data_IF_160543316612
#
_entry.id   IF_160543316612
#
_cell.length_a   1.000
_cell.length_b   1.000
_cell.length_c   1.000
_cell.angle_alpha   90.00
_cell.angle_beta   90.00
_cell.angle_gamma   90.00
#
_symmetry.space_group_name_H-M   'P 1'
#
loop_
_entity.id
_entity.type
_entity.pdbx_description
1 polymer ?
#
# COMPACT_ATOMS: atom_id res chain seq x y z
N UNK A 1 -42.17 -9.83 24.96
CA UNK A 1 -41.01 -9.20 24.07
C UNK A 1 -40.07 -10.26 23.39
N UNK A 2 -40.29 -10.36 22.04
CA UNK A 2 -39.63 -11.37 21.40
C UNK A 2 -37.81 -11.17 21.26
N UNK A 3 -37.03 -12.10 22.06
CA UNK A 3 -36.19 -11.77 22.05
C UNK A 3 -35.60 -11.68 20.84
N UNK A 4 -35.20 -10.40 20.62
CA UNK A 4 -34.29 -10.12 19.24
C UNK A 4 -33.25 -10.74 18.79
N UNK A 5 -32.61 -11.66 17.63
CA UNK A 5 -31.21 -12.40 17.59
C UNK A 5 -29.99 -11.26 18.06
N UNK A 6 -29.46 -11.64 18.65
CA UNK A 6 -28.01 -11.20 18.88
C UNK A 6 -27.06 -11.81 18.12
N UNK A 7 -26.61 -10.68 17.89
CA UNK A 7 -25.35 -11.08 16.90
C UNK A 7 -24.14 -11.98 17.83
N UNK A 8 -24.11 -12.85 16.97
CA UNK A 8 -21.97 -14.31 17.63
C UNK A 8 -21.25 -13.08 17.75
N UNK A 9 -20.63 -13.14 18.76
CA UNK A 9 -19.11 -12.20 19.01
C UNK A 9 -17.88 -13.16 17.32
N UNK A 10 -17.92 -14.14 17.32
CA UNK A 10 -17.34 -14.93 16.50
C UNK A 10 -17.34 -13.84 14.60
N UNK A 11 -18.83 -13.95 14.65
CA UNK A 11 -19.18 -12.97 13.30
C UNK A 11 -18.68 -12.28 13.50
N UNK A 12 -18.40 -11.13 14.08
CA UNK A 12 -17.61 -9.54 14.24
C UNK A 12 -16.53 -10.07 13.99
N UNK A 13 -15.67 -11.29 14.59
CA UNK A 13 -14.39 -11.43 14.20
C UNK A 13 -14.14 -11.60 12.69
N UNK A 14 -14.79 -11.55 11.69
CA UNK A 14 -14.57 -11.74 10.32
C UNK A 14 -14.78 -10.27 9.67
N UNK A 15 -15.16 -9.27 10.54
CA UNK A 15 -16.05 -8.11 9.93
C UNK A 15 -14.58 -6.75 10.12
N UNK A 16 -14.71 -6.32 9.07
CA UNK A 16 -13.43 -4.99 8.96
C UNK A 16 -14.28 -4.09 9.36
N UNK A 17 -13.94 -2.99 10.18
CA UNK A 17 -12.46 -3.14 10.96
C UNK A 17 -12.56 -4.03 12.74
N UNK A 18 -13.86 -4.35 12.98
CA UNK A 18 -14.26 -5.54 14.36
C UNK A 18 -13.54 -6.13 14.31
N UNK A 19 -12.60 -6.87 13.64
CA UNK A 19 -11.67 -8.32 13.74
C UNK A 19 -10.93 -7.49 14.14
N UNK A 20 -10.44 -6.29 14.55
CA UNK A 20 -9.20 -5.35 15.51
C UNK A 20 -9.62 -5.67 16.98
N UNK A 21 -10.98 -5.78 17.19
CA UNK A 21 -11.44 -5.88 18.65
C UNK A 21 -10.55 -6.74 19.26
N UNK A 22 -10.26 -7.10 20.26
CA UNK A 22 -9.70 -8.37 21.05
C UNK A 22 -11.17 -8.88 21.76
N UNK A 23 -11.13 -10.47 21.91
CA UNK A 23 -12.43 -11.31 22.71
C UNK A 23 -13.48 -10.85 23.36
N UNK A 24 -13.32 -10.07 24.45
CA UNK A 24 -13.52 -9.51 25.40
C UNK A 24 -14.35 -8.54 24.80
N UNK A 25 -13.91 -7.45 24.14
CA UNK A 25 -14.61 -6.11 23.22
C UNK A 25 -15.54 -6.73 22.72
N UNK A 26 -15.48 -7.95 21.70
CA UNK A 26 -16.30 -8.49 20.80
C UNK A 26 -17.67 -9.33 21.57
N UNK A 27 -16.95 -9.52 22.52
CA UNK A 27 -18.25 -9.88 23.30
C UNK A 27 -19.30 -8.88 23.76
N UNK A 28 -18.70 -7.81 24.33
CA UNK A 28 -19.62 -6.61 24.86
C UNK A 28 -19.92 -6.02 23.88
N UNK A 29 -19.46 -5.99 22.85
CA UNK A 29 -20.43 -5.38 21.38
C UNK A 29 -21.64 -6.17 21.26
N UNK A 30 -21.18 -7.50 20.83
CA UNK A 30 -22.37 -8.52 20.79
C UNK A 30 -23.40 -8.44 21.59
N UNK A 31 -23.25 -8.38 22.76
CA UNK A 31 -24.46 -8.27 23.63
C UNK A 31 -25.02 -6.67 23.46
N UNK A 32 -24.65 -5.79 23.06
CA UNK A 32 -25.05 -3.90 22.28
C UNK A 32 -25.93 -4.25 21.01
N UNK A 33 -25.29 -5.09 20.19
CA UNK A 33 -25.90 -5.10 19.12
C UNK A 33 -27.21 -5.94 18.49
N UNK A 34 -28.42 -5.54 18.51
CA UNK A 34 -29.07 -6.13 17.31
C UNK A 34 -29.09 -6.90 16.26
N UNK A 35 -29.09 -7.61 16.03
CA UNK A 35 -29.51 -8.49 14.43
C UNK A 35 -31.23 -7.95 13.69
N UNK A 36 -30.99 -6.80 13.14
CA UNK A 36 -32.38 -6.36 12.49
C UNK A 36 -32.73 -6.82 10.97
N UNK A 37 -34.03 -7.32 10.47
CA UNK A 37 -34.37 -8.13 9.32
C UNK A 37 -35.03 -6.78 8.69
N UNK A 38 -34.41 -6.58 7.58
CA UNK A 38 -35.24 -5.65 6.71
C UNK A 38 -36.01 -6.92 5.44
N UNK A 39 -37.08 -6.43 5.10
CA UNK A 39 -38.08 -6.76 3.96
C UNK A 39 -38.02 -6.40 2.81
N UNK A 40 -37.83 -7.40 1.82
CA UNK A 40 -37.57 -6.78 0.32
C UNK A 40 -38.05 -5.63 0.27
N UNK A 41 -37.65 -4.65 -0.96
CA UNK A 41 -38.00 -3.68 -1.32
C UNK A 41 -37.33 -2.14 0.35
N UNK A 42 -37.36 -3.22 1.36
CA UNK A 42 -36.87 -1.84 2.88
C UNK A 42 -35.87 -1.17 2.02
N UNK A 43 -35.69 0.36 2.10
CA UNK A 43 -34.45 0.88 1.95
C UNK A 43 -33.58 0.61 3.24
N UNK A 44 -32.45 0.55 3.27
CA UNK A 44 -31.73 0.06 4.48
C UNK A 44 -30.20 1.58 5.04
N UNK A 45 -30.63 2.41 3.97
CA UNK A 45 -29.69 3.57 3.83
C UNK A 45 -30.35 4.24 2.70
N UNK A 46 -30.39 5.56 2.87
CA UNK A 46 -30.32 6.70 1.52
C UNK A 46 -29.19 7.97 1.19
N UNK A 47 -29.19 8.08 0.13
CA UNK A 47 -28.16 8.91 -0.56
C UNK A 47 -28.48 10.25 0.35
N UNK A 48 -27.25 11.02 0.95
CA UNK A 48 -27.39 12.08 1.17
C UNK A 48 -28.04 12.33 2.97
N UNK A 49 -28.54 11.02 3.42
CA UNK A 49 -29.01 11.26 4.99
C UNK A 49 -27.60 11.00 5.36
N UNK A 50 -27.65 12.00 7.04
CA UNK A 50 -26.65 12.00 7.65
C UNK A 50 -27.21 11.52 9.52
N UNK A 51 -26.42 10.50 9.37
CA UNK A 51 -27.22 9.48 10.71
C UNK A 51 -26.18 9.01 11.64
N UNK A 52 -24.98 8.96 10.66
CA UNK A 52 -23.67 9.19 11.66
C UNK A 52 -23.41 7.20 12.11
N UNK A 53 -24.18 6.44 10.92
CA UNK A 53 -24.32 5.08 11.46
C UNK A 53 -23.78 3.72 9.86
N UNK A 54 -22.93 3.12 10.26
CA UNK A 54 -22.23 2.35 9.05
C UNK A 54 -23.00 1.36 9.43
N UNK A 55 -23.63 0.83 7.91
CA UNK A 55 -24.43 -0.46 7.49
C UNK A 55 -23.78 -1.71 7.59
N UNK A 56 -23.72 -2.65 8.39
CA UNK A 56 -23.46 -4.09 7.84
C UNK A 56 -24.19 -4.76 7.65
N UNK A 57 -24.32 -5.89 6.29
CA UNK A 57 -25.12 -6.61 6.09
C UNK A 57 -24.76 -8.01 6.23
N UNK A 58 -25.09 -8.85 6.94
CA UNK A 58 -25.15 -10.46 7.25
C UNK A 58 -25.03 -11.51 6.30
N UNK A 59 -26.44 -11.16 5.60
CA UNK A 59 -26.56 -12.17 4.80
C UNK A 59 -28.35 -11.50 4.19
N UNK A 60 -28.61 -12.17 2.77
CA UNK A 60 -29.63 -11.60 2.21
C UNK A 60 -29.29 -11.18 1.03
N UNK A 61 -30.06 -10.59 -0.03
CA UNK A 61 -29.50 -9.93 -1.14
C UNK A 61 -29.49 -8.39 -1.20
N UNK A 62 -28.98 -7.66 -1.42
CA UNK A 62 -29.37 -6.28 -1.62
C UNK A 62 -28.88 -5.36 -2.70
N UNK A 63 -29.41 -4.42 -3.22
CA UNK A 63 -29.31 -3.38 -4.66
C UNK A 63 -28.52 -2.61 -3.83
N UNK A 64 -27.24 -1.93 -4.05
CA UNK A 64 -26.60 -0.19 -4.07
C UNK A 64 -26.94 0.30 -5.03
N UNK A 65 -27.77 1.27 -4.86
CA UNK A 65 -27.70 2.48 -6.08
C UNK A 65 -26.79 3.58 -5.38
N UNK A 66 -25.47 4.22 -6.23
CA UNK A 66 -24.72 5.01 -6.13
C UNK A 66 -25.46 6.78 -6.79
N UNK A 67 -24.68 7.67 -5.95
CA UNK A 67 -25.15 9.09 -6.52
C UNK A 67 -24.94 9.46 -7.76
N UNK A 68 -24.06 8.45 -8.60
CA UNK A 68 -23.78 8.86 -9.94
C UNK A 68 -24.78 7.87 -11.11
N UNK A 69 -25.50 6.92 -10.39
CA UNK A 69 -26.38 6.43 -10.98
C UNK A 69 -26.35 5.01 -11.35
N UNK A 70 -25.45 4.43 -10.85
CA UNK A 70 -24.96 3.37 -10.97
C UNK A 70 -25.83 2.09 -9.97
N UNK A 71 -26.20 0.91 -10.30
CA UNK A 71 -26.68 -0.04 -9.67
C UNK A 71 -25.92 -0.92 -9.44
N UNK A 72 -25.90 -1.52 -8.37
CA UNK A 72 -25.25 -3.16 -8.03
C UNK A 72 -25.58 -3.92 -7.50
N UNK A 73 -26.05 -5.17 -7.61
CA UNK A 73 -26.45 -6.06 -6.13
C UNK A 73 -25.41 -7.41 -5.90
N UNK A 74 -25.70 -7.43 -4.68
CA UNK A 74 -25.04 -7.94 -3.71
C UNK A 74 -25.64 -9.02 -3.25
N UNK A 75 -25.28 -10.39 -2.55
CA UNK A 75 -26.03 -11.51 -1.91
C UNK A 75 -25.22 -12.27 -1.68
N UNK A 76 -25.29 -13.62 -1.00
CA UNK A 76 -24.60 -14.22 0.30
C UNK A 76 -23.34 -14.12 0.05
N UNK A 77 -22.51 -14.48 0.81
CA UNK A 77 -21.22 -14.48 0.69
C UNK A 77 -20.51 -13.44 -0.21
N UNK A 78 -20.75 -12.64 -0.69
CA UNK A 78 -20.66 -11.77 -1.23
C UNK A 78 -19.29 -10.84 -0.34
N UNK A 79 -17.65 -10.84 -0.72
CA UNK A 79 -16.91 -9.64 -0.37
C UNK A 79 -16.93 -8.81 0.40
N UNK A 80 -17.84 -8.30 -0.07
CA UNK A 80 -18.61 -6.96 0.22
C UNK A 80 -19.21 -6.89 1.96
N UNK A 81 -19.88 -7.95 2.07
CA UNK A 81 -20.30 -8.20 3.73
C UNK A 81 -19.51 -8.24 4.56
N UNK A 82 -18.29 -8.76 4.13
CA UNK A 82 -17.17 -8.55 5.44
C UNK A 82 -17.05 -7.15 5.52
N UNK A 83 -17.30 -5.99 5.07
CA UNK A 83 -16.65 -4.46 5.62
C UNK A 83 -18.37 -3.72 5.76
N UNK A 84 -18.36 -2.75 6.15
CA UNK A 84 -19.63 -1.67 6.17
C UNK A 84 -20.05 -1.25 4.49
N UNK A 85 -21.56 -1.95 4.47
CA UNK A 85 -21.63 -1.67 3.07
C UNK A 85 -22.03 0.23 2.57
N UNK A 86 -22.06 0.65 3.63
CA UNK A 86 -22.29 2.33 3.77
C UNK A 86 -21.81 3.07 5.09
N UNK A 87 -20.73 3.71 5.13
CA UNK A 87 -19.97 3.94 6.05
C UNK A 87 -19.95 5.63 6.22
N UNK A 88 -19.89 6.26 5.00
CA UNK A 88 -19.95 8.19 4.78
C UNK A 88 -21.11 8.25 5.15
N UNK A 89 -20.50 9.61 5.99
CA UNK A 89 -21.27 10.61 6.79
C UNK A 89 -21.46 12.12 6.21
N UNK A 90 -22.95 12.77 5.00
CA UNK A 90 -24.05 11.82 4.66
C UNK A 90 -23.23 10.43 3.97
N UNK A 91 -24.60 9.72 3.53
CA UNK A 91 -24.41 8.54 3.05
C UNK A 91 -24.31 8.89 1.44
N UNK A 92 -23.66 8.67 0.65
CA UNK A 92 -22.85 8.46 -1.06
C UNK A 92 -23.74 7.31 -1.71
N UNK A 93 -24.59 6.77 -1.10
CA UNK A 93 -25.47 5.01 -1.74
C UNK A 93 -26.92 5.02 -0.91
N UNK A 94 -27.57 4.58 -1.88
CA UNK A 94 -29.45 4.02 -1.49
C UNK A 94 -29.04 2.71 -1.66
N UNK A 95 -29.11 1.91 -0.29
CA UNK A 95 -28.45 0.31 -0.04
C UNK A 95 -30.28 0.35 0.08
N UNK A 96 -31.11 -0.92 -0.67
CA UNK A 96 -32.38 -1.61 -1.25
C UNK A 96 -32.55 -3.12 -0.81
N UNK A 97 -33.07 -3.43 0.38
CA UNK A 97 -33.38 -4.99 -0.03
C UNK A 97 -34.07 -5.31 -1.13
N UNK A 98 -32.88 -6.55 -1.52
CA UNK A 98 -33.86 -7.38 -2.43
C UNK A 98 -34.40 -8.75 -1.91
N UNK A 99 -34.10 -9.36 -0.91
CA UNK A 99 -34.73 -10.38 -0.40
C UNK A 99 -34.91 -9.68 0.87
N UNK A 100 -35.22 -11.17 1.94
CA UNK A 100 -35.33 -10.88 3.71
C UNK A 100 -33.30 -10.97 3.46
N UNK A 101 -32.91 -9.55 4.72
CA UNK A 101 -31.91 -9.16 4.32
C UNK A 101 -31.62 -9.11 6.42
N UNK A 102 -30.57 -9.47 6.54
CA UNK A 102 -30.22 -9.76 8.14
C UNK A 102 -28.98 -8.58 8.40
N UNK A 103 -28.92 -7.65 8.98
CA UNK A 103 -28.16 -6.32 9.54
C UNK A 103 -28.02 -6.32 10.48
N UNK A 104 -26.87 -5.01 10.63
CA UNK A 104 -26.69 -4.08 11.78
C UNK A 104 -25.99 -2.90 11.60
N UNK A 105 -26.65 -1.84 12.23
CA UNK A 105 -26.11 -0.64 12.41
C UNK A 105 -25.08 -0.74 13.35
N UNK A 106 -24.04 0.44 13.24
CA UNK A 106 -22.96 1.01 14.15
C UNK A 106 -22.66 2.01 14.08
N UNK A 107 -22.41 2.81 15.34
CA UNK A 107 -22.47 4.14 15.15
C UNK A 107 -21.09 4.55 14.89
N UNK A 108 -20.42 5.19 14.10
CA UNK A 108 -19.12 5.40 13.17
C UNK A 108 -18.10 5.84 14.36
N UNK A 109 -18.53 6.77 15.13
CA UNK A 109 -17.41 6.52 15.92
C UNK A 109 -16.94 5.79 16.99
N UNK A 110 -17.63 4.99 16.86
CA UNK A 110 -17.04 3.25 17.37
C UNK A 110 -16.09 2.37 16.21
N UNK A 111 -16.42 2.92 14.77
CA UNK A 111 -15.72 2.23 13.57
C UNK A 111 -14.17 3.13 13.94
N UNK A 112 -14.37 4.56 14.22
CA UNK A 112 -13.47 5.77 14.40
C UNK A 112 -12.66 5.37 15.13
N UNK A 113 -13.21 5.46 16.39
CA UNK A 113 -12.15 4.95 17.34
C UNK A 113 -11.36 3.57 17.43
N UNK A 114 -12.07 2.75 16.73
CA UNK A 114 -11.06 1.09 16.27
C UNK A 114 -10.32 1.48 15.65
N UNK A 115 -10.34 2.44 14.23
CA UNK A 115 -9.45 2.48 13.71
C UNK A 115 -8.27 3.48 14.54
N UNK A 116 -8.70 4.09 14.78
CA UNK A 116 -7.69 5.48 15.89
C UNK A 116 -6.94 4.93 16.80
N UNK A 117 -7.57 3.87 16.98
CA UNK A 117 -6.91 3.04 18.49
C UNK A 117 -5.45 2.03 17.89
N UNK A 118 -6.10 1.27 16.47
CA UNK A 118 -4.92 1.00 15.59
C UNK A 118 -4.14 1.80 14.57
N UNK A 119 -4.53 2.77 15.02
CA UNK A 119 -3.76 4.35 14.50
C UNK A 119 -2.82 4.84 15.29
N UNK A 120 -3.58 4.44 16.62
CA UNK A 120 -2.88 5.09 18.25
C UNK A 120 -2.25 3.61 18.45
N UNK A 121 -2.31 2.32 18.24
CA UNK A 121 -2.04 1.31 19.32
C UNK A 121 -0.90 0.87 18.05
N UNK A 122 -0.52 1.70 16.58
CA UNK A 122 0.67 2.06 16.45
C UNK A 122 1.73 2.90 17.20
N UNK A 123 0.70 3.57 17.31
CA UNK A 123 1.48 4.87 18.84
C UNK A 123 1.60 4.22 20.04
N UNK A 124 0.32 3.41 20.37
CA UNK A 124 0.46 2.58 22.07
C UNK A 124 1.13 1.48 21.72
N UNK A 125 0.41 0.38 20.88
CA UNK A 125 1.63 -0.70 20.61
C UNK A 125 3.09 -0.29 20.33
N UNK A 126 3.15 0.60 20.11
CA UNK A 126 4.41 1.35 20.34
C UNK A 126 5.19 0.78 21.61
N UNK A 127 4.55 1.73 22.68
CA UNK A 127 4.94 1.44 24.22
C UNK A 127 4.53 0.09 24.50
N UNK A 128 3.32 -1.15 24.26
CA UNK A 128 3.55 -2.38 24.84
C UNK A 128 4.37 -3.14 23.99
N UNK A 129 4.39 -3.09 22.23
CA UNK A 129 5.21 -3.73 21.67
C UNK A 129 6.87 -2.69 21.85
N UNK A 130 7.27 -1.90 22.08
CA UNK A 130 8.13 -1.49 22.75
C UNK A 130 8.45 -2.32 24.38
N UNK A 131 7.47 -2.33 24.88
CA UNK A 131 7.81 -3.02 26.58
C UNK A 131 8.51 -4.53 25.83
N UNK A 132 8.08 -5.68 25.21
CA UNK A 132 8.27 -6.83 24.59
C UNK A 132 9.62 -6.80 23.52
N UNK A 133 9.70 -5.33 22.73
CA UNK A 133 11.17 -5.43 21.80
C UNK A 133 11.99 -4.82 22.65
N UNK A 134 12.09 -4.11 23.87
CA UNK A 134 13.20 -3.45 24.90
C UNK A 134 14.12 -4.78 25.20
N UNK A 135 13.64 -5.96 25.26
CA UNK A 135 14.77 -7.10 25.78
C UNK A 135 15.56 -7.78 24.46
N UNK A 136 14.90 -7.20 23.14
CA UNK A 136 15.35 -7.52 21.68
C UNK A 136 16.65 -6.81 21.24
N UNK A 137 17.61 -7.33 21.68
CA UNK A 137 19.26 -6.81 21.40
C UNK A 137 19.60 -6.21 19.58
N UNK A 138 18.33 -6.67 18.51
CA UNK A 138 18.59 -6.44 16.94
C UNK A 138 17.83 -4.89 17.59
N UNK A 139 16.72 -5.00 17.72
CA UNK A 139 15.74 -3.45 18.10
C UNK A 139 16.20 -2.18 18.67
N UNK A 140 16.69 -2.76 19.96
CA UNK A 140 17.75 -1.73 20.70
C UNK A 140 18.97 -1.08 19.93
N UNK A 141 19.67 -1.79 19.44
CA UNK A 141 20.73 -1.60 18.66
C UNK A 141 20.66 -0.31 17.38
N UNK A 142 19.47 -0.82 16.93
CA UNK A 142 19.19 0.25 15.81
C UNK A 142 18.18 1.13 16.39
N UNK A 143 17.80 1.15 17.75
CA UNK A 143 16.99 2.74 18.16
C UNK A 143 18.07 3.03 18.58
N UNK A 144 19.15 2.40 19.07
CA UNK A 144 19.88 3.32 19.98
C UNK A 144 21.10 3.92 18.92
N UNK A 145 21.26 3.58 17.86
CA UNK A 145 21.99 4.29 16.22
C UNK A 145 21.09 5.09 16.14
N UNK A 146 19.84 5.12 15.47
CA UNK A 146 18.51 5.95 15.36
C UNK A 146 18.99 7.75 16.25
N UNK A 147 18.83 7.08 17.71
CA UNK A 147 18.71 8.50 18.35
C UNK A 147 20.34 9.04 18.62
N UNK A 148 21.44 8.28 18.59
CA UNK A 148 22.83 8.74 18.07
C UNK A 148 23.01 9.25 16.63
N UNK A 149 22.66 9.36 15.43
CA UNK A 149 22.34 9.54 14.59
C UNK A 149 23.41 9.10 13.71
N UNK A 150 23.65 7.70 14.23
CA UNK A 150 24.88 6.34 13.96
C UNK A 150 24.31 5.56 12.91
N UNK A 151 23.08 5.61 12.80
CA UNK A 151 22.36 4.70 11.90
C UNK A 151 23.60 3.99 10.61
N UNK A 152 23.73 2.84 10.17
CA UNK A 152 24.28 2.85 8.93
C UNK A 152 23.33 2.20 7.81
N UNK A 153 22.77 3.67 7.01
CA UNK A 153 22.30 3.19 6.09
C UNK A 153 22.73 3.01 4.96
N UNK A 154 22.57 1.86 3.66
CA UNK A 154 23.00 1.96 2.52
C UNK A 154 23.19 3.24 1.72
N UNK A 155 24.15 2.93 0.87
CA UNK A 155 24.23 4.21 -0.01
C UNK A 155 23.75 4.20 -1.54
N UNK A 156 23.23 5.31 -1.95
CA UNK A 156 22.74 5.10 -3.04
C UNK A 156 23.40 5.47 -4.28
N UNK A 157 23.33 4.59 -4.79
CA UNK A 157 24.40 4.36 -6.08
C UNK A 157 24.95 5.83 -6.85
N UNK A 158 26.41 5.68 -6.60
CA UNK A 158 26.88 6.84 -7.64
C UNK A 158 26.71 7.27 -9.06
N UNK A 159 25.99 6.48 -9.94
CA UNK A 159 25.31 6.84 -10.79
C UNK A 159 24.27 7.61 -10.73
N UNK A 160 23.45 7.23 -9.98
CA UNK A 160 21.77 7.51 -9.62
C UNK A 160 22.26 8.54 -8.82
N UNK A 161 22.82 9.30 -8.11
CA UNK A 161 23.13 10.58 -6.94
C UNK A 161 23.51 11.31 -8.65
N UNK A 162 24.61 10.75 -9.31
CA UNK A 162 25.12 11.88 -10.36
C UNK A 162 24.45 12.46 -11.48
N UNK A 163 23.03 11.62 -11.64
CA UNK A 163 22.27 11.79 -13.01
C UNK A 163 21.28 12.76 -11.86
N UNK A 164 20.89 12.32 -10.81
CA UNK A 164 19.97 13.03 -10.70
C UNK A 164 20.52 14.04 -10.08
N UNK A 165 21.89 14.86 -9.45
CA UNK A 165 22.40 15.93 -9.36
C UNK A 165 22.97 16.93 -10.57
N UNK A 166 22.72 16.18 -11.61
CA UNK A 166 23.38 16.61 -13.28
C UNK A 166 21.95 17.29 -14.04
N UNK A 167 20.69 16.55 -14.03
CA UNK A 167 19.58 16.71 -14.15
C UNK A 167 19.01 18.21 -13.13
N UNK A 168 19.25 18.02 -11.96
CA UNK A 168 18.54 19.00 -11.24
C UNK A 168 19.77 20.67 -11.25
N UNK A 169 21.06 19.95 -11.76
CA UNK A 169 21.86 21.46 -11.93
C UNK A 169 21.87 21.87 -13.89
N UNK A 170 21.17 21.58 -14.30
CA UNK A 170 20.40 21.25 -15.98
C UNK A 170 21.64 21.25 -16.59
N UNK A 171 22.16 20.30 -16.45
CA UNK A 171 23.70 20.06 -17.24
C UNK A 171 23.18 19.48 -18.03
N UNK A 172 24.22 20.14 -19.44
CA UNK A 172 24.11 19.44 -20.82
C UNK A 172 23.85 17.90 -21.02
N UNK A 173 22.64 17.25 -21.98
CA UNK A 173 22.61 15.99 -21.99
C UNK A 173 23.97 15.32 -22.08
N UNK A 174 24.44 15.30 -23.03
CA UNK A 174 25.89 14.91 -23.66
C UNK A 174 26.63 14.76 -22.26
N UNK A 175 26.26 15.47 -20.85
CA UNK A 175 27.24 15.04 -20.00
C UNK A 175 26.83 13.97 -18.46
N UNK A 176 24.94 14.01 -18.82
CA UNK A 176 24.28 12.76 -18.38
C UNK A 176 24.53 11.93 -19.38
N UNK A 177 24.63 11.55 -20.43
CA UNK A 177 24.68 10.29 -21.42
C UNK A 177 26.09 9.91 -20.77
N UNK A 178 27.27 10.63 -20.82
CA UNK A 178 28.53 9.95 -19.93
C UNK A 178 28.19 9.45 -18.52
N UNK A 179 27.31 9.87 -17.59
CA UNK A 179 27.52 9.37 -16.10
C UNK A 179 26.76 7.87 -16.55
N UNK A 180 25.52 7.89 -17.45
CA UNK A 180 24.97 6.57 -17.55
C UNK A 180 25.83 5.28 -18.65
N UNK A 181 26.93 5.80 -19.40
CA UNK A 181 27.72 5.40 -20.53
C UNK A 181 28.81 4.59 -18.98
N UNK A 182 29.18 5.75 -17.99
CA UNK A 182 29.95 4.54 -17.17
C UNK A 182 29.36 3.16 -16.67
N UNK A 183 28.27 2.96 -16.73
CA UNK A 183 27.60 1.85 -16.06
C UNK A 183 27.16 0.89 -17.45
N UNK A 184 27.73 0.38 -17.77
CA UNK A 184 27.64 -0.75 -19.55
C UNK A 184 25.93 -0.77 -18.98
N UNK A 185 25.75 -1.81 -18.08
CA UNK A 185 24.70 -2.59 -18.00
C UNK A 185 23.20 -1.63 -17.66
N UNK A 186 23.79 -0.80 -17.29
CA UNK A 186 22.38 0.99 -16.77
C UNK A 186 22.20 1.07 -18.03
N UNK A 187 23.30 1.55 -19.18
CA UNK A 187 23.35 2.15 -20.77
C UNK A 187 22.16 1.33 -21.33
N UNK A 188 22.36 -0.30 -21.04
CA UNK A 188 21.55 -1.43 -22.04
C UNK A 188 20.01 -1.37 -21.71
N UNK A 189 20.29 -1.26 -20.18
CA UNK A 189 18.85 -1.02 -19.83
C UNK A 189 18.15 0.06 -20.09
N UNK A 190 18.60 1.07 -20.06
CA UNK A 190 18.14 2.36 -20.91
C UNK A 190 17.50 2.51 -22.20
N UNK A 191 18.40 1.84 -22.66
CA UNK A 191 17.90 2.15 -24.52
C UNK A 191 16.85 0.51 -24.70
N UNK A 192 17.00 -0.48 -23.51
CA UNK A 192 15.76 -1.48 -24.16
C UNK A 192 14.83 -0.79 -23.09
N UNK A 193 14.63 -0.19 -22.38
CA UNK A 193 13.69 0.52 -21.76
C UNK A 193 12.54 0.96 -22.61
N UNK A 194 13.86 2.09 -23.67
CA UNK A 194 12.92 3.18 -24.25
C UNK A 194 12.77 2.39 -25.64
N UNK A 195 12.91 1.02 -26.21
CA UNK A 195 12.51 0.33 -27.13
C UNK A 195 10.92 -0.61 -26.50
N UNK A 196 11.05 -0.92 -24.92
CA UNK A 196 9.71 -1.30 -24.77
C UNK A 196 8.17 -0.67 -25.11
N UNK A 197 7.58 -1.62 -24.86
CA UNK A 197 6.23 -1.33 -25.23
C UNK A 197 5.47 0.13 -24.99
N UNK A 198 6.63 0.20 -23.42
CA UNK A 198 5.76 1.58 -22.85
C UNK A 198 5.99 3.12 -23.61
N UNK A 199 7.18 2.90 -24.14
CA UNK A 199 7.46 4.02 -24.28
C UNK A 199 8.29 4.19 -26.14
N UNK A 200 7.87 2.72 -26.59
CA UNK A 200 8.50 2.84 -28.02
C UNK A 200 7.77 3.82 -28.98
N UNK A 201 8.32 3.85 -29.99
CA UNK A 201 8.13 4.86 -31.52
C UNK A 201 7.94 4.21 -32.56
N UNK A 202 7.89 4.47 -33.69
CA UNK A 202 8.17 4.08 -35.02
C UNK A 202 9.92 3.62 -35.07
N UNK A 203 10.53 4.43 -34.36
CA UNK A 203 11.87 4.76 -34.58
C UNK A 203 12.51 3.97 -33.74
N UNK A 204 13.47 2.77 -33.64
CA UNK A 204 14.36 2.79 -32.50
C UNK A 204 15.43 3.40 -32.28
N UNK A 205 15.40 3.26 -30.66
CA UNK A 205 16.21 4.62 -29.82
C UNK A 205 17.88 3.16 -30.02
N UNK A 206 18.81 3.93 -30.49
CA UNK A 206 19.87 3.27 -30.35
C UNK A 206 21.38 3.45 -29.61
N UNK A 207 21.25 4.30 -29.09
CA UNK A 207 21.91 5.35 -28.13
C UNK A 207 21.10 5.63 -27.03
N UNK A 208 22.07 6.39 -25.82
CA UNK A 208 21.52 6.88 -24.56
C UNK A 208 20.69 8.23 -25.13
N UNK A 209 21.30 9.39 -25.55
CA UNK A 209 20.87 10.04 -26.21
C UNK A 209 19.47 10.29 -26.29
N UNK A 210 19.38 9.04 -27.74
CA UNK A 210 18.41 9.06 -28.09
C UNK A 210 17.37 8.49 -27.17
N UNK A 211 17.22 7.47 -26.14
CA UNK A 211 16.28 6.94 -25.20
C UNK A 211 16.02 8.21 -24.66
N UNK A 212 17.35 9.53 -23.79
CA UNK A 212 16.44 10.72 -23.29
C UNK A 212 15.69 11.75 -23.89
N UNK A 213 15.75 11.73 -24.72
CA UNK A 213 15.23 11.77 -26.29
C UNK A 213 13.54 12.06 -26.55
N UNK A 214 13.86 10.44 -26.19
CA UNK A 214 12.72 9.94 -26.47
C UNK A 214 11.53 9.65 -25.02
N UNK A 215 12.44 9.57 -23.80
CA UNK A 215 11.49 10.14 -22.52
C UNK A 215 11.20 10.78 -21.84
N UNK A 216 12.77 11.87 -22.17
CA UNK A 216 12.68 12.85 -21.13
C UNK A 216 13.64 12.51 -20.20
N UNK A 217 14.47 14.04 -19.39
CA UNK A 217 15.50 13.70 -18.64
C UNK A 217 14.70 13.39 -16.99
N UNK A 218 13.43 13.82 -16.85
CA UNK A 218 12.71 13.32 -15.72
C UNK A 218 12.33 11.88 -15.52
N UNK A 219 11.66 11.18 -16.07
CA UNK A 219 11.62 9.70 -16.91
C UNK A 219 13.21 8.74 -16.40
N UNK A 220 13.73 8.94 -17.42
CA UNK A 220 15.32 8.79 -17.00
C UNK A 220 15.87 9.16 -16.21
N UNK A 221 15.86 9.96 -15.19
CA UNK A 221 16.45 10.69 -13.68
C UNK A 221 15.40 9.26 -12.83
N UNK A 222 14.49 9.27 -12.66
CA UNK A 222 13.53 8.17 -12.05
C UNK A 222 13.91 6.64 -12.53
N UNK A 223 13.86 6.33 -13.79
CA UNK A 223 14.52 5.23 -14.31
C UNK A 223 15.92 5.02 -13.92
N UNK A 224 16.89 5.12 -14.15
CA UNK A 224 18.47 5.49 -13.49
C UNK A 224 17.88 4.63 -12.29
N UNK A 225 17.78 5.86 -11.45
CA UNK A 225 17.19 5.67 -9.77
C UNK A 225 16.93 4.22 -9.43
N UNK A 226 15.82 4.11 -10.24
CA UNK A 226 14.91 2.79 -9.71
C UNK A 226 15.89 1.13 -10.05
N UNK A 227 16.48 1.50 -11.44
CA UNK A 227 17.68 0.43 -11.52
C UNK A 227 18.57 0.17 -11.10
N UNK A 228 19.58 1.13 -10.45
CA UNK A 228 20.49 0.82 -9.56
C UNK A 228 20.15 0.73 -8.29
N UNK A 229 18.69 1.01 -7.50
CA UNK A 229 18.63 0.62 -6.31
C UNK A 229 18.94 -1.15 -6.06
N UNK A 230 18.59 -1.75 -7.26
CA UNK A 230 18.36 -3.28 -6.90
C UNK A 230 19.76 -4.05 -6.24
N UNK A 231 20.96 -3.08 -6.25
CA UNK A 231 22.19 -3.54 -5.57
C UNK A 231 22.03 -3.61 -3.84
N UNK A 232 21.37 -2.85 -3.63
CA UNK A 232 20.97 -2.30 -2.39
C UNK A 232 20.63 -3.77 -1.83
N UNK A 233 19.08 -4.62 -2.08
CA UNK A 233 18.45 -5.95 -2.22
C UNK A 233 19.60 -7.17 -1.85
N UNK A 234 20.88 -6.84 -2.12
CA UNK A 234 21.83 -7.93 -2.20
C UNK A 234 22.63 -8.28 -0.75
N UNK A 235 22.66 -9.46 -0.36
CA UNK A 235 23.68 -9.70 0.57
C UNK A 235 23.78 -11.02 0.30
N UNK A 236 24.86 -11.53 0.87
CA UNK A 236 25.90 -12.51 0.97
C UNK A 236 25.85 -13.37 2.14
N UNK A 237 24.70 -13.04 3.30
CA UNK A 237 24.16 -13.39 4.69
C UNK A 237 23.22 -14.59 3.93
N UNK A 238 23.47 -15.94 4.36
CA UNK A 238 22.51 -16.92 4.09
C UNK A 238 20.96 -16.93 4.93
N UNK A 239 20.99 -16.62 5.95
CA UNK A 239 20.17 -16.48 6.65
C UNK A 239 18.87 -15.16 6.31
N UNK A 240 19.64 -13.86 5.81
CA UNK A 240 18.82 -12.99 5.24
C UNK A 240 18.30 -12.57 3.56
N UNK A 241 18.87 -13.66 3.11
CA UNK A 241 19.50 -13.70 1.40
C UNK A 241 18.24 -14.00 1.10
N UNK A 242 17.24 -14.48 1.36
CA UNK A 242 15.74 -14.98 0.59
C UNK A 242 14.77 -13.56 1.35
N UNK A 243 15.04 -13.27 2.12
CA UNK A 243 14.20 -12.26 2.83
C UNK A 243 14.47 -10.86 2.24
N UNK A 244 15.35 -11.04 1.83
CA UNK A 244 16.55 -9.90 0.91
C UNK A 244 15.48 -9.56 -0.33
N UNK A 245 15.67 -10.69 -0.99
CA UNK A 245 15.00 -11.38 -2.34
C UNK A 245 13.39 -11.40 -2.23
N UNK A 246 13.05 -11.55 -1.15
CA UNK A 246 11.43 -11.40 -1.43
C UNK A 246 11.17 -9.56 -0.72
N UNK A 247 12.36 -8.98 -0.13
CA UNK A 247 11.79 -7.55 -0.45
C UNK A 247 11.76 -7.37 -2.06
N UNK A 248 12.77 -7.17 -2.60
CA UNK A 248 12.86 -7.08 -3.85
C UNK A 248 11.26 -7.30 -4.70
N UNK A 249 11.34 -8.56 -4.59
CA UNK A 249 10.22 -8.98 -5.74
C UNK A 249 8.97 -7.93 -5.45
N UNK A 250 8.56 -8.00 -3.59
CA UNK A 250 7.51 -7.22 -3.34
C UNK A 250 7.36 -5.76 -3.67
N UNK A 251 8.41 -5.12 -3.56
CA UNK A 251 8.68 -3.78 -4.02
C UNK A 251 8.79 -3.46 -5.56
N UNK A 252 9.10 -4.69 -6.23
CA UNK A 252 8.57 -4.65 -7.86
C UNK A 252 7.39 -4.48 -8.16
N UNK A 253 6.96 -5.24 -7.47
CA UNK A 253 5.31 -5.97 -7.93
C UNK A 253 4.59 -4.15 -7.61
N UNK A 254 5.06 -4.08 -6.21
CA UNK A 254 4.34 -2.61 -5.64
C UNK A 254 4.37 -1.45 -6.82
N UNK A 255 5.51 -1.52 -7.04
CA UNK A 255 5.93 -0.31 -7.77
C UNK A 255 5.50 -0.80 -9.81
N UNK A 256 5.28 -1.96 -9.92
CA UNK A 256 4.87 -1.96 -11.16
C UNK A 256 3.33 -1.48 -11.14
N UNK A 257 2.43 -1.60 -9.90
CA UNK A 257 0.82 -1.41 -9.51
C UNK A 257 0.78 -0.22 -9.92
N UNK A 258 2.02 0.59 -9.33
CA UNK A 258 1.67 2.11 -9.02
C UNK A 258 2.14 2.63 -9.98
N UNK A 259 2.89 2.16 -11.01
CA UNK A 259 3.26 2.97 -12.19
C UNK A 259 1.87 2.59 -13.21
N UNK A 260 1.04 1.96 -13.39
CA UNK A 260 -0.27 1.47 -14.21
C UNK A 260 -1.19 1.96 -13.00
N UNK A 261 -1.52 2.09 -11.87
CA UNK A 261 -2.70 3.41 -11.51
C UNK A 261 -2.14 4.73 -11.71
N UNK A 262 -1.05 4.93 -11.78
CA UNK A 262 -0.36 6.45 -12.26
C UNK A 262 -0.92 6.98 -13.69
N UNK A 263 -0.39 6.07 -14.61
CA UNK A 263 -0.90 6.37 -16.18
C UNK A 263 -2.46 6.36 -16.03
N UNK A 264 -3.20 5.59 -15.35
CA UNK A 264 -4.93 5.45 -15.68
C UNK A 264 -4.85 6.37 -14.34
N UNK A 265 -4.57 7.14 -13.69
CA UNK A 265 -5.29 8.18 -13.46
C UNK A 265 -5.10 9.45 -13.77
N UNK A 266 -4.32 9.79 -14.57
CA UNK A 266 -3.35 10.67 -15.63
C UNK A 266 -2.88 12.26 -14.39
N UNK A 267 -3.02 12.00 -13.61
CA UNK A 267 -2.55 13.37 -12.63
C UNK A 267 -1.50 13.17 -11.69
N UNK A 268 -1.18 11.76 -11.76
CA UNK A 268 0.51 11.64 -11.31
C UNK A 268 0.86 11.33 -12.27
N UNK A 269 2.74 11.42 -11.72
CA UNK A 269 3.63 11.08 -12.65
C UNK A 269 4.33 9.72 -12.68
N UNK A 270 4.20 8.36 -13.87
CA UNK A 270 4.03 7.16 -13.67
C UNK A 270 5.42 6.92 -13.34
N UNK A 271 6.50 7.44 -13.66
CA UNK A 271 8.22 6.98 -13.42
C UNK A 271 8.45 7.22 -11.58
N UNK A 272 7.52 8.31 -11.38
CA UNK A 272 7.85 8.68 -9.71
C UNK A 272 7.02 8.05 -9.16
N UNK A 273 5.78 7.62 -9.71
CA UNK A 273 4.97 6.54 -8.63
C UNK A 273 5.36 4.95 -8.66
N UNK A 274 6.11 4.86 -10.04
CA UNK A 274 7.30 3.39 -9.75
C UNK A 274 8.10 3.38 -9.32
N UNK A 275 9.11 4.69 -8.60
CA UNK A 275 10.36 4.69 -7.93
C UNK A 275 9.58 4.83 -6.56
N UNK A 276 8.55 5.89 -6.33
CA UNK A 276 8.07 5.26 -5.22
C UNK A 276 7.46 4.15 -4.10
N UNK A 277 6.99 3.55 -4.93
CA UNK A 277 6.35 1.64 -4.60
C UNK A 277 8.24 0.86 -4.60
N UNK A 278 9.03 1.55 -5.23
CA UNK A 278 10.51 0.35 -4.80
C UNK A 278 10.70 0.97 -3.69
N UNK A 279 10.80 2.10 -3.46
CA UNK A 279 11.41 2.58 -1.94
C UNK A 279 10.39 2.96 -0.93
N UNK A 280 8.83 2.16 -0.89
CA UNK A 280 7.83 2.75 0.25
C UNK A 280 8.12 1.63 1.00
N UNK A 281 9.30 0.21 1.26
CA UNK A 281 9.59 -0.49 1.90
C UNK A 281 11.28 -0.20 2.24
N UNK A 282 12.13 0.96 1.79
CA UNK A 282 13.54 1.05 1.68
C UNK A 282 13.83 0.76 3.33
N UNK A 283 13.09 0.88 4.46
CA UNK A 283 13.40 1.03 5.81
C UNK A 283 13.71 -0.10 6.64
N UNK A 284 13.42 -1.09 5.48
CA UNK A 284 13.54 -2.85 5.70
C UNK A 284 15.03 -3.31 5.66
N UNK A 285 15.93 -2.23 4.80
CA UNK A 285 17.39 -2.86 4.05
C UNK A 285 17.87 -3.11 5.36
N UNK A 286 18.44 -1.44 5.72
CA UNK A 286 18.95 -1.82 7.84
C UNK A 286 18.98 -2.54 8.71
N UNK A 287 17.69 -3.02 8.67
CA UNK A 287 17.19 -3.62 9.82
C UNK A 287 17.08 -4.76 9.49
N UNK A 288 17.18 -5.18 8.06
CA UNK A 288 17.62 -6.65 7.96
C UNK A 288 19.00 -7.10 7.44
N UNK A 289 19.91 -5.40 7.49
CA UNK A 289 21.28 -5.81 7.17
C UNK A 289 22.08 -5.52 8.41
N UNK A 290 21.65 -5.19 9.84
CA UNK A 290 21.57 -5.19 11.05
C UNK A 290 21.25 -6.54 11.96
N UNK A 291 20.38 -7.59 11.38
CA UNK A 291 19.90 -8.72 11.96
C UNK A 291 21.05 -9.73 11.22
N UNK A 292 21.54 -9.68 10.23
CA UNK A 292 23.12 -10.19 10.16
C UNK A 292 23.90 -10.38 11.21
N UNK A 293 24.37 -9.79 12.19
CA UNK A 293 24.83 -9.33 13.56
C UNK A 293 24.13 -10.23 14.76
N UNK A 294 22.88 -10.47 14.09
CA UNK A 294 21.88 -11.76 15.47
C UNK A 294 21.72 -12.63 14.62
N UNK A 295 22.46 -13.54 14.39
CA UNK A 295 21.72 -15.20 14.14
C UNK A 295 20.45 -15.47 14.40
N UNK A 296 20.48 -15.72 16.07
CA UNK A 296 18.68 -16.43 16.37
C UNK A 296 17.84 -15.66 16.24
N UNK A 297 17.76 -13.82 16.06
CA UNK A 297 16.72 -13.48 15.68
C UNK A 297 16.18 -13.03 14.13
N UNK A 298 17.67 -13.44 13.24
CA UNK A 298 17.45 -13.92 11.68
C UNK A 298 17.08 -14.73 11.30
N UNK A 299 16.89 -16.09 12.27
CA UNK A 299 16.52 -17.00 12.14
C UNK A 299 14.82 -17.52 12.76
N UNK A 300 14.58 -16.50 13.61
CA UNK A 300 12.84 -16.18 14.01
C UNK A 300 11.92 -15.11 13.50
N UNK A 301 11.41 -16.10 12.21
CA UNK A 301 10.64 -14.80 11.81
C UNK A 301 9.53 -14.28 12.37
N UNK A 302 9.18 -14.50 13.33
CA UNK A 302 8.05 -13.41 14.15
C UNK A 302 9.06 -12.46 15.01
N UNK A 303 9.87 -12.80 15.65
CA UNK A 303 10.27 -11.36 16.06
C UNK A 303 11.63 -10.73 15.14
N UNK A 304 12.08 -11.45 14.24
CA UNK A 304 12.33 -10.32 12.63
C UNK A 304 11.61 -9.42 12.10
N UNK A 305 9.98 -10.30 11.97
CA UNK A 305 9.11 -9.08 11.55
C UNK A 305 8.58 -8.31 12.33
N UNK A 306 8.31 -8.35 14.05
CA UNK A 306 7.94 -7.49 14.44
C UNK A 306 8.89 -6.29 14.50
N UNK A 307 10.03 -6.64 14.92
CA UNK A 307 11.63 -5.99 14.61
C UNK A 307 11.04 -4.85 13.52
N UNK A 308 11.42 -5.64 11.90
CA UNK A 308 10.93 -4.97 11.02
C UNK A 308 9.74 -4.44 10.76
N UNK A 309 8.42 -4.45 11.70
CA UNK A 309 7.31 -3.82 11.12
C UNK A 309 7.57 -2.47 12.25
N UNK A 310 8.22 -2.63 13.52
CA UNK A 310 8.10 -1.77 14.26
C UNK A 310 9.19 -0.20 14.05
N UNK A 311 10.17 -0.53 13.00
CA UNK A 311 11.21 0.31 12.96
C UNK A 311 11.18 0.87 11.25
N UNK A 312 10.66 -0.06 10.34
CA UNK A 312 10.55 0.30 8.66
C UNK A 312 10.46 2.05 8.56
N UNK A 313 9.56 2.62 8.93
CA UNK A 313 8.37 3.70 8.54
C UNK A 313 9.73 4.65 8.71
N UNK A 314 10.25 4.59 9.84
CA UNK A 314 10.90 5.65 10.39
C UNK A 314 12.14 5.61 10.04
N UNK A 315 12.86 4.59 9.55
CA UNK A 315 14.13 4.14 9.28
C UNK A 315 13.95 4.45 7.77
N UNK A 316 13.03 4.20 6.77
CA UNK A 316 12.98 4.35 5.52
C UNK A 316 12.68 6.00 5.63
N UNK A 317 12.37 6.49 6.15
CA UNK A 317 11.66 8.11 5.66
C UNK A 317 13.11 8.89 6.69
N UNK A 318 14.22 8.45 7.24
CA UNK A 318 15.54 8.59 7.62
C UNK A 318 16.20 8.89 6.20
N UNK A 319 16.21 7.43 5.56
CA UNK A 319 16.98 7.19 4.33
C UNK A 319 17.08 7.91 3.96
N UNK A 320 15.67 8.28 2.91
CA UNK A 320 15.16 9.31 2.13
C UNK A 320 15.10 10.44 2.28
N UNK A 321 14.98 11.02 3.45
CA UNK A 321 15.58 12.30 3.91
C UNK A 321 17.00 12.89 3.57
N UNK A 322 17.99 11.39 4.03
CA UNK A 322 19.49 11.65 3.71
C UNK A 322 19.98 11.57 2.49
N UNK A 323 18.95 10.95 1.81
CA UNK A 323 19.23 10.53 0.00
C UNK A 323 18.82 12.03 -0.75
N UNK A 324 18.12 12.93 0.22
CA UNK A 324 17.51 14.30 -0.14
C UNK A 324 16.39 13.79 -1.55
N UNK A 325 15.45 12.89 -0.88
CA UNK A 325 13.99 12.80 -1.90
C UNK A 325 13.18 13.73 -1.30
N UNK A 326 12.11 13.85 -1.81
CA UNK A 326 10.98 14.88 -1.65
C UNK A 326 10.07 14.27 -0.62
N UNK A 327 9.04 15.65 -0.10
CA UNK A 327 8.56 15.15 1.25
C UNK A 327 7.75 13.98 0.91
N UNK A 328 6.86 13.91 -0.70
CA UNK A 328 6.15 12.78 -1.33
C UNK A 328 6.85 11.59 -0.89
N UNK A 329 7.84 11.36 -0.89
CA UNK A 329 9.21 10.10 -0.87
C UNK A 329 9.11 9.67 0.48
N UNK A 330 9.00 10.61 1.65
CA UNK A 330 8.89 10.06 2.78
C UNK A 330 7.72 9.87 3.29
N UNK A 331 6.76 10.70 2.82
CA UNK A 331 5.36 10.26 2.90
C UNK A 331 5.06 8.79 2.87
N UNK A 332 5.39 8.53 1.59
CA UNK A 332 5.10 7.07 0.87
C UNK A 332 5.80 5.92 1.86
N UNK A 333 7.06 6.51 2.49
CA UNK A 333 7.55 5.35 3.12
C UNK A 333 6.79 5.26 4.39
N UNK A 334 6.82 6.44 5.09
CA UNK A 334 5.44 6.47 6.55
C UNK A 334 4.50 5.70 6.42
N UNK A 335 3.38 6.23 5.52
CA UNK A 335 1.95 5.67 5.30
C UNK A 335 1.91 4.67 4.70
N UNK A 336 3.26 4.01 3.73
CA UNK A 336 3.15 3.03 3.16
C UNK A 336 1.98 1.42 3.38
N UNK A 337 1.70 1.34 4.76
CA UNK A 337 0.91 0.79 5.48
C UNK A 337 -0.49 1.72 6.84
N UNK A 338 -0.37 2.79 6.57
CA UNK A 338 -1.35 3.28 7.33
C UNK A 338 -2.82 3.42 6.28
N UNK A 339 -3.28 2.00 6.40
CA UNK A 339 -4.71 1.50 5.88
C UNK A 339 -5.63 2.95 5.74
N UNK A 340 -5.33 3.42 6.75
CA UNK A 340 -6.86 4.28 7.42
C UNK A 340 -6.46 5.71 7.08
N UNK A 341 -5.06 6.34 6.57
CA UNK A 341 -5.12 7.56 6.23
C UNK A 341 -6.01 8.49 5.90
N UNK A 342 -6.06 9.22 6.49
CA UNK A 342 -6.84 10.45 5.85
C UNK A 342 -6.43 11.62 5.30
N UNK A 343 -6.14 12.00 3.72
CA UNK A 343 -5.19 13.22 3.81
C UNK A 343 -6.63 13.72 3.09
N UNK A 344 -6.37 15.44 3.32
CA UNK A 344 -7.33 16.38 2.28
C UNK A 344 -7.57 16.02 0.71
N UNK A 345 -6.61 15.17 0.06
CA UNK A 345 -6.18 15.43 -1.32
C UNK A 345 -5.50 14.34 -1.70
N UNK A 346 -5.94 13.15 -2.62
CA UNK A 346 -5.03 11.95 -3.14
C UNK A 346 -3.77 12.54 -3.61
N UNK A 347 -2.75 11.46 -2.53
CA UNK A 347 -1.25 12.45 -3.19
C UNK A 347 -1.11 10.74 -3.43
N UNK A 348 0.71 10.27 -3.56
CA UNK A 348 1.62 9.83 -4.02
C UNK A 348 1.27 8.23 -3.02
N UNK A 349 0.92 8.53 -1.56
CA UNK A 349 0.94 7.76 -0.28
C UNK A 349 -0.65 7.17 -0.55
N UNK A 350 -1.03 7.66 -0.88
CA UNK A 350 -2.71 6.84 -1.11
C UNK A 350 -2.02 6.22 -2.42
N UNK A 351 -2.19 6.54 -3.41
CA UNK A 351 -2.00 5.35 -4.61
C UNK A 351 -1.00 4.35 -4.29
N UNK A 352 0.79 4.36 -3.39
CA UNK A 352 1.44 3.08 -3.22
C UNK A 352 0.28 2.39 -2.82
N UNK A 353 0.04 2.85 -1.05
CA UNK A 353 -1.07 2.44 -0.42
C UNK A 353 -1.68 1.47 -1.42
N UNK A 354 -2.78 1.94 -1.79
CA UNK A 354 -3.70 1.17 -2.69
C UNK A 354 -2.86 -0.16 -3.49
N UNK A 355 -2.17 0.39 -4.72
CA UNK A 355 -0.74 -0.64 -5.02
C UNK A 355 -0.74 -1.71 -4.43
N UNK A 356 -0.11 -1.24 -3.08
CA UNK A 356 0.23 -2.65 -1.91
C UNK A 356 -1.00 -3.18 -1.46
N UNK A 357 -1.97 -2.76 -1.36
CA UNK A 357 -2.91 -3.51 -0.97
C UNK A 357 -3.38 -4.54 -1.94
N UNK A 358 -3.22 -4.00 -3.35
CA UNK A 358 -3.47 -4.72 -4.38
C UNK A 358 -2.26 -5.81 -4.46
N UNK A 359 -1.38 -6.02 -4.14
CA UNK A 359 -0.33 -7.39 -4.62
C UNK A 359 -0.94 -8.22 -3.40
N UNK A 360 -1.83 -8.16 -2.52
CA UNK A 360 -2.02 -9.46 -1.60
C UNK A 360 -3.07 -9.69 -2.05
N UNK A 361 -4.04 -9.45 -3.11
CA UNK A 361 -5.32 -10.27 -3.40
C UNK A 361 -4.67 -11.36 -4.06
N UNK A 362 -5.70 -12.55 -3.53
CA UNK A 362 -5.49 -13.52 -3.90
C UNK A 362 -4.18 -14.82 -3.56
N UNK A 363 -3.44 -13.82 -2.48
CA UNK A 363 -2.38 -15.05 -1.53
C UNK A 363 -2.81 -15.41 -0.71
N UNK A 364 -2.95 -17.10 -0.88
CA UNK A 364 -4.04 -17.52 -0.14
C UNK A 364 -3.22 -17.36 2.12
N UNK A 365 -2.26 -16.97 1.98
CA UNK A 365 -1.34 -17.34 3.64
C UNK A 365 -0.66 -16.03 3.76
N UNK A 366 -0.88 -14.74 3.18
CA UNK A 366 -0.10 -13.67 4.33
C UNK A 366 -1.57 -12.82 4.81
N UNK A 367 -1.01 -12.51 6.54
CA UNK A 367 -1.73 -11.61 7.16
C UNK A 367 -3.56 -11.54 7.01
N UNK A 368 -3.79 -12.51 7.87
CA UNK A 368 -5.13 -12.30 8.39
C UNK A 368 -6.30 -11.46 8.20
N UNK A 369 -5.45 -10.33 8.64
CA UNK A 369 -6.24 -8.93 9.07
C UNK A 369 -5.90 -7.98 7.82
N UNK A 370 -5.77 -7.70 6.58
CA UNK A 370 -5.64 -7.24 5.72
C UNK A 370 -6.91 -6.19 5.44
N UNK A 371 -7.35 -4.43 5.20
CA UNK A 371 -8.44 -4.18 5.03
C UNK A 371 -8.84 -4.40 3.63
N UNK A 372 -10.13 -5.06 2.93
CA UNK A 372 -10.54 -4.72 2.02
C UNK A 372 -10.11 -3.85 0.80
N UNK A 373 -9.65 -3.83 -0.39
CA UNK A 373 -9.44 -2.58 -1.61
C UNK A 373 -10.58 -1.23 -1.16
N UNK A 374 -11.48 -2.03 -1.41
CA UNK A 374 -12.80 -0.75 -1.42
C UNK A 374 -13.11 -0.06 -0.29
N UNK A 375 -12.49 -0.52 0.90
CA UNK A 375 -12.67 -0.12 2.40
C UNK A 375 -11.72 0.98 2.77
N UNK A 376 -10.65 0.82 2.32
CA UNK A 376 -9.44 2.28 2.68
C UNK A 376 -9.84 3.84 2.04
N UNK A 377 -9.97 4.38 2.76
CA UNK A 377 -10.14 6.16 2.29
C UNK A 377 -9.00 6.25 1.02
N UNK A 378 -8.02 5.57 1.04
CA UNK A 378 -7.16 6.39 -0.14
C UNK A 378 -7.69 5.61 -2.15
N UNK A 379 -8.57 4.88 -2.02
CA UNK A 379 -9.30 3.63 -2.80
C UNK A 379 -10.34 4.61 -3.45
N UNK A 380 -11.15 5.33 -2.24
CA UNK A 380 -12.14 6.06 -2.56
C UNK A 380 -12.08 7.88 -3.14
N UNK A 381 -10.37 8.43 -2.60
CA UNK A 381 -9.78 9.33 -2.93
C UNK A 381 -9.13 9.15 -4.27
N UNK A 382 -8.98 8.38 -4.51
CA UNK A 382 -8.35 7.98 -5.84
C UNK A 382 -9.56 7.91 -7.34
N UNK A 383 -10.64 8.31 -6.55
CA UNK A 383 -11.51 8.08 -7.55
C UNK A 383 -11.82 6.50 -8.30
N UNK A 384 -11.22 5.35 -7.73
CA UNK A 384 -11.31 3.74 -8.17
C UNK A 384 -12.23 3.35 -8.12
N UNK A 385 -13.39 3.95 -7.24
CA UNK A 385 -15.14 3.57 -7.25
C UNK A 385 -15.65 3.86 -7.88
N UNK A 386 -15.70 5.41 -8.76
CA UNK A 386 -16.41 6.13 -9.52
C UNK A 386 -17.18 5.75 -10.23
N UNK A 387 -17.09 4.45 -11.30
CA UNK A 387 -17.27 3.42 -12.18
C UNK A 387 -17.85 2.34 -12.32
N UNK A 388 -17.43 1.55 -11.28
CA UNK A 388 -17.70 0.40 -10.86
C UNK A 388 -16.61 -0.14 -9.46
N UNK A 389 -16.70 -0.69 -8.49
CA UNK A 389 -15.90 -1.36 -7.26
C UNK A 389 -14.95 -2.08 -7.81
N UNK A 390 -15.81 -3.39 -9.17
CA UNK A 390 -14.80 -4.11 -9.66
C UNK A 390 -14.23 -3.77 -10.77
N UNK A 391 -14.18 -2.08 -11.67
CA UNK A 391 -13.45 -1.79 -12.48
C UNK A 391 -12.32 -1.07 -11.91
N UNK A 392 -12.25 -1.06 -10.67
CA UNK A 392 -10.97 -0.20 -9.88
C UNK A 392 -9.69 -1.68 -9.95
N UNK A 393 -10.39 -2.74 -9.37
CA UNK A 393 -9.87 -4.02 -9.41
C UNK A 393 -9.32 -4.32 -11.58
N UNK A 394 -10.58 -4.39 -11.87
CA UNK A 394 -10.77 -4.70 -13.49
C UNK A 394 -9.28 -3.99 -14.08
N UNK A 395 -9.16 -2.19 -13.70
CA UNK A 395 -8.08 -1.61 -14.08
C UNK A 395 -6.94 -2.30 -13.94
N UNK A 396 -6.07 -2.43 -12.79
CA UNK A 396 -5.01 -3.63 -12.99
C UNK A 396 -5.04 -5.02 -13.31
N UNK A 397 -6.38 -5.56 -13.20
CA UNK A 397 -6.48 -7.11 -14.31
C UNK A 397 -6.11 -6.93 -15.58
N UNK A 398 -6.85 -5.75 -16.21
CA UNK A 398 -6.78 -5.50 -17.58
C UNK A 398 -5.34 -5.55 -17.69
N UNK A 399 -4.64 -4.32 -16.80
CA UNK A 399 -3.20 -4.06 -17.27
C UNK A 399 -2.33 -5.19 -16.56
N UNK A 400 -2.40 -6.28 -16.80
CA UNK A 400 -1.59 -7.52 -16.26
C UNK A 400 -0.28 -7.63 -17.36
N UNK A 401 -0.84 -7.76 -18.33
CA UNK A 401 0.74 -7.31 -19.08
C UNK A 401 1.44 -5.52 -19.21
N UNK A 402 1.11 -5.06 -19.20
CA UNK A 402 1.92 -3.90 -18.51
C UNK A 402 2.80 -3.81 -17.15
N UNK A 403 1.48 -4.82 -16.45
CA UNK A 403 2.83 -4.65 -15.03
C UNK A 403 4.03 -5.61 -15.01
N UNK A 404 3.45 -7.12 -16.29
CA UNK A 404 4.21 -8.25 -16.38
C UNK A 404 5.55 -7.02 -16.92
N UNK A 405 5.55 -6.28 -18.17
CA UNK A 405 6.51 -5.48 -18.59
C UNK A 405 7.50 -4.69 -17.69
N UNK A 406 6.79 -4.02 -16.96
CA UNK A 406 7.49 -2.97 -15.96
C UNK A 406 8.32 -4.02 -14.94
N UNK A 407 8.01 -4.89 -14.45
CA UNK A 407 8.31 -6.17 -13.75
C UNK A 407 9.38 -6.79 -13.96
N UNK A 408 9.29 -6.81 -15.69
CA UNK A 408 9.99 -7.88 -16.38
C UNK A 408 11.80 -6.83 -16.20
N UNK A 409 11.37 -5.59 -16.57
CA UNK A 409 12.10 -4.26 -16.78
C UNK A 409 13.41 -4.16 -15.74
N UNK A 410 12.58 -4.29 -14.22
CA UNK A 410 13.03 -4.26 -12.81
C UNK A 410 13.91 -5.48 -12.24
N UNK A 411 12.91 -6.68 -13.11
CA UNK A 411 13.77 -8.16 -12.81
C UNK A 411 15.42 -8.12 -13.35
N UNK A 412 15.59 -7.41 -14.60
CA UNK A 412 16.94 -7.53 -15.34
C UNK A 412 18.34 -7.03 -14.43
#
# INVERSE_FOLDING_TARGET
>A
MRDEPKIQPQALAVLFPLCFMTEAERLMLSEQLTVLKGKKGKCLVESGIADNKALYVLNGKIKVDTTDGESQIYENDAPQFKSPISFANPHKMTVTCLSTVEYFRLENHVIANLLERKNASKSASDHGLQEHLRDNPLFSAIYQDLIDDNLVIPTLPKVAVGVRKAIENDVPVRKIELLIQADPALATLLIKTANSALYRTRNTASTIEQAIMRMGLRTVKNLVTSYSLKHLFKTEHNAIKQRMKDLWIHSTEVAAVSYVLAKHLRRFDPEQALLMGLLHNVGMLPVLSYAERYPDIASDENILDATVNSLKAEVGAIILTKWQFSQDFITVAKDAENWMRDSSAPDYADLVLVAKLHTFIGREHQEQNLPQLYSVPAFHKLGLDQDDPNKGLSIIADANEQINEVRSLLAL
#
